data_IF_617107167434
#
_entry.id   IF_617107167434
#
_cell.length_a   1.000
_cell.length_b   1.000
_cell.length_c   1.000
_cell.angle_alpha   90.00
_cell.angle_beta   90.00
_cell.angle_gamma   90.00
#
_symmetry.space_group_name_H-M   'P 1'
#
loop_
_entity.id
_entity.type
_entity.pdbx_description
1 polymer ?
#
# COMPACT_ATOMS: atom_id res chain seq x y z
N UNK A 1 -12.63 12.22 -49.20
CA UNK A 1 -12.02 10.72 -48.24
C UNK A 1 -10.71 11.32 -48.21
N UNK A 2 -9.48 11.89 -48.00
CA UNK A 2 -8.92 11.91 -48.01
C UNK A 2 -8.45 13.13 -46.01
N UNK A 3 -10.16 13.54 -46.07
CA UNK A 3 -9.63 14.05 -44.74
C UNK A 3 -10.47 13.04 -43.45
N UNK A 4 -11.01 12.41 -43.92
CA UNK A 4 -11.08 11.11 -42.53
C UNK A 4 -9.92 10.09 -42.53
N UNK A 5 -9.43 10.09 -43.41
CA UNK A 5 -8.03 9.30 -43.36
C UNK A 5 -7.06 10.08 -41.96
N UNK A 6 -6.92 11.20 -42.42
CA UNK A 6 -6.14 12.17 -41.32
C UNK A 6 -6.62 11.89 -39.93
N UNK A 7 -7.51 11.52 -39.30
CA UNK A 7 -8.41 11.36 -38.45
C UNK A 7 -8.35 9.99 -37.86
N UNK A 8 -8.13 8.82 -38.42
CA UNK A 8 -7.74 7.38 -38.29
C UNK A 8 -5.78 7.51 -38.11
N UNK A 9 -5.42 8.35 -37.96
CA UNK A 9 -3.73 8.66 -37.97
C UNK A 9 -3.33 9.27 -36.62
N UNK A 10 -4.22 9.96 -36.11
CA UNK A 10 -3.99 10.38 -34.82
C UNK A 10 -4.64 9.64 -33.68
N UNK A 11 -3.94 8.70 -33.16
CA UNK A 11 -4.35 7.82 -31.89
C UNK A 11 -4.80 8.21 -31.10
N UNK A 12 -5.69 7.68 -30.53
CA UNK A 12 -6.89 8.46 -29.30
C UNK A 12 -5.43 8.26 -27.99
N UNK A 13 -5.03 9.65 -27.78
CA UNK A 13 -4.18 9.74 -27.09
C UNK A 13 -4.77 10.12 -25.55
N UNK A 14 -4.71 8.35 -24.88
CA UNK A 14 -4.95 7.83 -23.61
C UNK A 14 -4.30 8.40 -22.49
N UNK A 15 -5.27 9.27 -21.73
CA UNK A 15 -4.87 9.76 -20.24
C UNK A 15 -5.07 8.19 -18.99
N UNK A 16 -4.10 8.09 -18.64
CA UNK A 16 -4.15 7.40 -17.42
C UNK A 16 -3.21 8.08 -16.33
N UNK A 17 -4.58 8.37 -15.16
CA UNK A 17 -3.80 9.16 -13.82
C UNK A 17 -2.98 10.71 -13.91
N UNK A 18 -4.04 11.56 -15.29
CA UNK A 18 -3.19 12.74 -15.60
C UNK A 18 -1.99 12.66 -16.11
N UNK A 19 -1.30 11.78 -16.72
CA UNK A 19 0.09 11.68 -16.94
C UNK A 19 -0.26 10.83 -18.44
N UNK A 20 0.23 11.55 -19.85
CA UNK A 20 -0.08 10.82 -20.69
C UNK A 20 1.24 9.81 -21.00
N UNK A 21 0.87 8.53 -21.16
CA UNK A 21 1.78 7.59 -21.27
C UNK A 21 2.17 7.32 -22.54
N UNK A 22 3.47 7.24 -22.94
CA UNK A 22 4.31 7.64 -24.69
C UNK A 22 3.93 6.48 -25.11
N UNK A 23 3.73 4.95 -24.92
CA UNK A 23 3.51 3.56 -25.34
C UNK A 23 2.42 3.10 -24.87
N UNK A 24 2.13 2.55 -25.74
CA UNK A 24 1.11 1.49 -26.15
C UNK A 24 1.23 0.26 -24.89
N UNK A 25 2.20 0.07 -24.19
CA UNK A 25 2.91 -1.31 -23.57
C UNK A 25 2.66 -0.71 -22.18
N UNK A 26 2.34 0.45 -22.01
CA UNK A 26 2.64 0.53 -20.99
C UNK A 26 2.45 -0.21 -19.59
N UNK A 27 1.98 -1.65 -19.56
CA UNK A 27 0.96 -2.40 -18.46
C UNK A 27 2.19 -3.47 -18.95
N UNK A 28 3.25 -3.42 -19.77
CA UNK A 28 4.03 -4.61 -19.73
C UNK A 28 5.30 -3.56 -19.83
N UNK A 29 5.33 -2.37 -19.24
CA UNK A 29 6.38 -1.75 -19.18
C UNK A 29 6.67 -1.88 -17.85
N UNK A 30 7.87 -2.61 -17.28
CA UNK A 30 8.61 -2.89 -16.15
C UNK A 30 7.55 -2.35 -15.24
N UNK A 31 6.79 -3.11 -14.42
CA UNK A 31 6.39 -3.16 -12.74
C UNK A 31 7.25 -2.57 -11.96
N UNK A 32 6.79 -0.87 -11.73
CA UNK A 32 7.11 -0.04 -10.86
C UNK A 32 8.49 -1.07 -10.09
N UNK A 33 9.58 -0.87 -10.15
CA UNK A 33 10.40 -1.45 -9.19
C UNK A 33 10.56 -1.00 -7.92
N UNK A 34 9.97 -1.58 -7.26
CA UNK A 34 9.80 -1.16 -5.54
C UNK A 34 11.18 -2.17 -5.45
N UNK A 35 12.21 -1.47 -4.63
CA UNK A 35 13.08 -2.41 -4.59
C UNK A 35 12.44 -3.26 -2.91
N UNK A 36 13.26 -4.21 -2.87
CA UNK A 36 12.22 -5.35 -1.72
C UNK A 36 12.80 -4.36 -0.30
N UNK A 37 11.86 -3.91 0.20
CA UNK A 37 11.64 -2.95 0.99
C UNK A 37 11.97 -3.40 2.40
N UNK A 38 12.54 -3.13 3.57
CA UNK A 38 13.02 -3.98 4.50
C UNK A 38 12.01 -4.51 5.42
N UNK A 39 12.65 -5.81 5.52
CA UNK A 39 11.57 -7.16 6.09
C UNK A 39 10.50 -6.96 7.00
N UNK A 40 10.96 -5.35 7.85
CA UNK A 40 9.83 -5.17 8.79
C UNK A 40 9.81 -3.65 8.78
N UNK A 41 8.56 -3.82 7.25
CA UNK A 41 8.08 -2.28 6.63
C UNK A 41 7.25 -1.64 8.49
N UNK A 42 6.91 -2.65 9.30
CA UNK A 42 6.13 -2.52 10.41
C UNK A 42 6.60 -2.55 11.82
N UNK A 43 7.96 -2.41 11.51
CA UNK A 43 8.73 -2.10 13.02
C UNK A 43 7.72 -1.28 14.05
N UNK A 44 7.26 -0.28 14.11
CA UNK A 44 6.53 0.29 14.93
C UNK A 44 5.51 0.14 15.33
N UNK A 45 4.60 -0.20 14.25
CA UNK A 45 3.27 -1.22 14.67
C UNK A 45 3.45 -2.30 15.49
N UNK A 46 4.53 -3.43 15.17
CA UNK A 46 5.28 -4.68 15.89
C UNK A 46 5.79 -4.41 17.43
N UNK A 47 6.32 -3.23 17.54
CA UNK A 47 6.59 -2.76 19.11
C UNK A 47 5.53 -1.98 19.65
N UNK A 48 4.64 -1.43 19.10
CA UNK A 48 3.38 -1.13 19.54
C UNK A 48 2.11 -2.14 19.97
N UNK A 49 2.13 -3.21 19.27
CA UNK A 49 1.42 -4.37 19.57
C UNK A 49 1.70 -5.39 20.90
N UNK A 50 3.51 -5.39 20.82
CA UNK A 50 3.99 -6.18 21.81
C UNK A 50 3.50 -5.52 23.33
N UNK A 51 3.77 -3.73 23.36
CA UNK A 51 3.72 -3.25 24.25
C UNK A 51 2.48 -2.99 24.83
N UNK A 52 1.36 -3.22 23.84
CA UNK A 52 0.11 -2.99 24.37
C UNK A 52 -0.11 -4.56 24.94
N UNK A 53 0.15 -5.77 24.52
CA UNK A 53 -0.14 -7.31 24.79
C UNK A 53 0.33 -7.01 26.67
N UNK A 54 1.93 -6.42 26.53
CA UNK A 54 2.08 -6.62 28.07
C UNK A 54 1.74 -5.84 28.87
N UNK A 55 1.03 -4.42 28.60
CA UNK A 55 -0.03 -3.60 29.43
C UNK A 55 -1.55 -4.43 29.45
N UNK A 56 -1.84 -4.67 28.61
CA UNK A 56 -2.95 -5.84 29.19
C UNK A 56 -3.28 -7.23 29.92
N UNK A 57 -1.56 -7.74 30.05
CA UNK A 57 -1.69 -8.82 30.77
C UNK A 57 -1.26 -8.54 32.38
N UNK A 58 -0.40 -7.44 32.40
CA UNK A 58 -0.34 -6.53 33.87
C UNK A 58 -1.75 -5.59 34.21
N UNK A 59 -2.35 -5.71 33.40
CA UNK A 59 -3.58 -5.01 33.66
C UNK A 59 -4.57 -6.32 34.06
N UNK A 60 -4.68 -7.43 33.63
CA UNK A 60 -5.24 -8.90 33.72
C UNK A 60 -4.92 -9.44 35.17
N UNK A 61 -3.75 -9.27 35.24
CA UNK A 61 -2.53 -9.75 36.55
C UNK A 61 -3.18 -8.74 37.89
N UNK A 62 -3.54 -7.84 37.75
CA UNK A 62 -3.96 -6.59 38.76
C UNK A 62 -5.03 -6.98 39.14
N UNK A 63 -5.97 -6.77 38.04
CA UNK A 63 -7.70 -7.24 38.33
C UNK A 63 -7.72 -8.32 39.09
N UNK A 64 -7.26 -9.73 38.66
CA UNK A 64 -6.96 -11.09 39.58
C UNK A 64 -6.43 -11.08 41.02
N UNK A 65 -5.49 -10.13 40.77
CA UNK A 65 -4.76 -9.98 42.39
C UNK A 65 -5.74 -9.22 43.34
N UNK A 66 -6.90 -8.20 42.96
CA UNK A 66 -7.54 -7.41 43.38
C UNK A 66 -8.76 -8.20 43.83
N UNK A 67 -9.28 -9.16 42.91
CA UNK A 67 -9.86 -10.12 43.59
C UNK A 67 -9.72 -11.52 44.50
N UNK A 68 -8.94 -11.37 44.63
CA UNK A 68 -8.16 -13.02 45.61
C UNK A 68 -8.33 -11.80 47.07
N UNK A 69 -8.01 -10.60 47.00
CA UNK A 69 -8.64 -10.14 48.27
C UNK A 69 -9.43 -9.59 48.94
N UNK A 70 -10.67 -10.07 48.46
CA UNK A 70 -11.60 -10.09 48.47
C UNK A 70 -12.36 -11.36 49.35
#
# INVERSE_FOLDING_TARGET
MALLASLAATGCQVDVAGQTLPSAYWHQDDVQYFAPGPEMKVQREATAQQQYRSEMEAQNARREAGTRLQ
#
